data_IF_538585427448
#
_entry.id   IF_538585427448
#
_cell.length_a   1.000
_cell.length_b   1.000
_cell.length_c   1.000
_cell.angle_alpha   90.00
_cell.angle_beta   90.00
_cell.angle_gamma   90.00
#
_symmetry.space_group_name_H-M   'P 1'
#
loop_
_entity.id
_entity.type
_entity.pdbx_description
1 polymer ?
#
# COMPACT_ATOMS: atom_id res chain seq x y z
N UNK A 1 2.49 -2.65 23.32
CA UNK A 1 1.36 -2.59 24.05
C UNK A 1 0.10 -1.28 23.65
N UNK A 2 -1.41 -1.33 23.73
CA UNK A 2 -1.70 -0.08 23.76
C UNK A 2 -1.96 0.26 24.88
N UNK A 3 -2.07 2.00 24.97
CA UNK A 3 -2.58 2.18 26.57
C UNK A 3 -4.06 3.19 26.40
N UNK A 4 -3.85 4.08 27.64
CA UNK A 4 -5.21 5.01 27.20
C UNK A 4 -4.54 6.09 26.60
N UNK A 5 -3.45 6.58 26.09
CA UNK A 5 -3.04 8.05 25.72
C UNK A 5 -2.54 6.89 23.98
N UNK A 6 -2.32 6.23 24.02
CA UNK A 6 -1.98 5.27 22.63
C UNK A 6 -2.64 4.27 22.40
N UNK A 7 -3.31 4.47 21.56
CA UNK A 7 -4.36 3.61 20.37
C UNK A 7 -3.49 3.38 19.09
N UNK A 8 -3.10 1.97 18.74
CA UNK A 8 -2.64 1.59 17.07
C UNK A 8 -3.58 1.96 16.35
N UNK A 9 -4.93 1.72 16.25
CA UNK A 9 -5.73 2.06 15.20
C UNK A 9 -5.94 3.49 14.42
N UNK A 10 -5.31 4.05 15.96
CA UNK A 10 -5.41 5.96 15.40
C UNK A 10 -4.29 6.31 15.17
N UNK A 11 -3.27 5.44 14.78
CA UNK A 11 -1.86 6.15 14.90
C UNK A 11 -1.05 5.62 13.45
N UNK A 12 -0.44 6.29 12.94
CA UNK A 12 0.73 6.04 11.54
C UNK A 12 1.95 6.41 12.24
N UNK A 13 2.87 5.22 12.14
CA UNK A 13 4.36 5.89 12.31
C UNK A 13 4.87 6.84 11.65
N UNK A 14 5.58 7.75 11.98
CA UNK A 14 6.30 8.05 10.47
C UNK A 14 5.43 9.35 9.78
N UNK A 15 4.10 9.83 10.50
CA UNK A 15 2.91 10.52 10.16
C UNK A 15 3.51 11.91 10.34
N UNK A 16 3.56 12.30 11.45
CA UNK A 16 4.33 13.38 12.30
C UNK A 16 5.48 14.55 11.24
N UNK A 17 6.56 13.23 10.37
CA UNK A 17 7.70 13.93 9.90
C UNK A 17 7.31 13.72 8.39
N UNK A 18 6.30 12.85 8.17
CA UNK A 18 5.85 12.75 6.41
C UNK A 18 5.48 13.82 6.01
N UNK A 19 4.41 14.40 7.07
CA UNK A 19 3.02 15.19 6.22
C UNK A 19 2.75 15.97 5.17
N UNK A 20 3.90 16.98 5.59
CA UNK A 20 4.09 18.20 4.86
C UNK A 20 5.32 17.64 2.79
N UNK A 21 5.87 16.38 3.35
CA UNK A 21 6.52 15.99 1.92
C UNK A 21 5.26 14.67 1.37
N UNK A 22 3.88 14.38 2.23
CA UNK A 22 2.94 13.89 1.17
C UNK A 22 2.20 15.06 0.58
N UNK A 23 1.95 15.74 1.66
CA UNK A 23 1.55 17.14 1.00
C UNK A 23 2.40 17.55 -0.42
N UNK A 24 3.14 18.04 -0.26
CA UNK A 24 4.39 18.69 -1.57
C UNK A 24 4.03 17.13 -2.95
N UNK A 25 4.49 15.95 -2.22
CA UNK A 25 3.97 15.03 -3.40
C UNK A 25 3.08 14.81 -4.04
N UNK A 26 1.60 15.35 -3.37
CA UNK A 26 0.70 14.55 -3.46
C UNK A 26 0.43 12.90 -3.16
N UNK A 27 1.73 12.08 -2.67
CA UNK A 27 1.03 11.00 -2.49
C UNK A 27 2.18 10.34 -0.87
N UNK A 28 1.41 9.24 -0.66
CA UNK A 28 1.59 8.29 0.83
C UNK A 28 2.46 7.39 0.74
N UNK A 29 3.53 6.84 0.80
CA UNK A 29 4.34 5.84 0.56
C UNK A 29 3.67 4.74 2.16
N UNK A 30 2.70 4.18 2.11
CA UNK A 30 2.39 2.82 3.64
C UNK A 30 3.69 1.74 3.58
N UNK A 31 3.79 1.69 4.29
CA UNK A 31 4.81 0.46 4.26
C UNK A 31 4.27 -0.52 6.08
N UNK A 32 4.64 -2.02 6.27
CA UNK A 32 3.95 -2.35 7.43
C UNK A 32 4.74 -2.11 8.68
N UNK A 33 6.00 -2.19 8.45
CA UNK A 33 6.97 -1.73 9.72
C UNK A 33 7.39 -0.31 9.95
N UNK A 34 8.02 -0.10 11.13
CA UNK A 34 8.60 1.30 11.44
C UNK A 34 10.18 0.94 11.30
N UNK A 35 10.50 0.03 11.13
CA UNK A 35 12.00 0.07 10.04
C UNK A 35 12.10 0.82 8.87
N UNK A 36 11.30 -0.27 7.79
CA UNK A 36 10.86 0.86 6.60
C UNK A 36 10.79 2.01 6.47
N UNK A 37 10.09 2.53 7.59
CA UNK A 37 10.18 4.19 7.31
C UNK A 37 11.09 4.47 7.81
N UNK A 38 12.24 4.21 8.29
CA UNK A 38 13.61 4.85 8.88
C UNK A 38 14.26 5.16 7.79
N UNK A 39 13.99 3.51 6.95
CA UNK A 39 15.33 3.23 5.75
C UNK A 39 14.95 4.00 5.06
N UNK A 40 13.78 4.23 4.06
CA UNK A 40 13.36 5.19 3.39
C UNK A 40 13.25 6.47 3.74
N UNK A 41 13.26 7.20 5.12
CA UNK A 41 13.57 8.68 5.19
C UNK A 41 15.02 8.99 5.19
N UNK A 42 15.92 8.05 5.36
CA UNK A 42 17.53 8.15 5.30
C UNK A 42 17.46 8.38 3.86
N UNK A 43 16.89 7.52 2.80
CA UNK A 43 16.98 7.21 1.84
C UNK A 43 15.79 8.64 1.16
N UNK A 44 15.66 9.59 1.75
CA UNK A 44 15.14 10.65 1.31
C UNK A 44 13.83 10.38 0.83
N UNK A 45 13.11 9.63 1.22
CA UNK A 45 11.87 8.90 0.77
C UNK A 45 10.75 9.30 1.83
N UNK A 46 10.81 10.71 2.21
CA UNK A 46 10.12 11.12 3.57
C UNK A 46 8.69 11.03 3.45
N UNK A 47 8.22 11.16 2.56
CA UNK A 47 6.22 11.01 2.05
C UNK A 47 6.27 9.32 2.31
N UNK A 48 6.70 8.75 3.62
CA UNK A 48 6.86 7.30 3.97
C UNK A 48 6.02 7.34 5.30
N UNK A 49 4.88 6.19 5.80
CA UNK A 49 4.19 6.00 6.73
C UNK A 49 4.31 4.53 7.12
N UNK A 50 4.20 3.92 8.43
CA UNK A 50 3.60 2.69 8.45
C UNK A 50 2.69 2.22 9.31
N UNK A 51 1.73 1.55 9.54
CA UNK A 51 0.31 0.69 10.09
C UNK A 51 1.21 0.28 11.46
N UNK A 52 2.30 -0.25 11.52
CA UNK A 52 3.19 -0.30 12.75
C UNK A 52 2.89 -1.81 13.23
N UNK A 53 2.74 -2.80 12.57
CA UNK A 53 1.94 -4.39 13.29
C UNK A 53 0.78 -4.51 13.50
N UNK A 54 -0.26 -3.50 12.63
CA UNK A 54 -1.62 -4.48 12.68
C UNK A 54 -2.20 -3.59 11.24
N UNK A 55 -3.31 -4.90 11.21
CA UNK A 55 -4.10 -4.46 9.81
C UNK A 55 -4.44 -3.29 9.48
N UNK A 56 -4.22 -2.44 8.21
CA UNK A 56 -4.89 -1.15 8.24
C UNK A 56 -6.10 -0.80 8.24
N UNK A 57 -6.30 0.53 9.06
CA UNK A 57 -7.81 0.54 10.00
C UNK A 57 -8.57 1.55 9.27
N UNK A 58 -9.78 1.95 9.65
CA UNK A 58 -10.33 3.14 8.94
C UNK A 58 -9.82 4.45 9.16
N UNK A 59 -9.26 4.07 10.73
CA UNK A 59 -9.21 5.98 11.28
C UNK A 59 -7.51 6.03 10.51
N UNK A 60 -6.81 5.04 10.46
CA UNK A 60 -5.48 5.17 9.65
C UNK A 60 -5.38 5.52 8.70
N UNK A 61 -6.60 5.08 7.83
CA UNK A 61 -6.78 5.69 6.32
C UNK A 61 -7.09 6.98 6.21
N UNK A 62 -8.01 7.57 6.89
CA UNK A 62 -9.03 8.72 7.25
C UNK A 62 -7.59 9.59 7.34
N UNK A 63 -6.31 9.30 8.43
CA UNK A 63 -5.07 10.11 8.80
C UNK A 63 -4.85 10.60 7.48
N UNK A 64 -4.21 9.13 6.74
CA UNK A 64 -3.67 9.74 5.45
C UNK A 64 -4.83 10.51 4.10
N UNK A 65 -6.11 10.31 4.16
CA UNK A 65 -7.04 10.82 3.28
C UNK A 65 -6.44 12.60 3.46
N UNK A 66 -6.35 13.15 4.77
CA UNK A 66 -6.23 14.47 5.03
C UNK A 66 -4.86 15.28 4.70
N UNK A 67 -4.12 14.12 4.02
CA UNK A 67 -2.71 15.29 3.12
C UNK A 67 -2.79 14.82 1.90
N UNK A 68 -3.53 13.94 1.28
CA UNK A 68 -3.05 13.39 -0.52
C UNK A 68 -4.56 11.85 -0.21
N UNK A 69 -4.84 11.87 -1.39
CA UNK A 69 -5.56 10.53 -2.21
C UNK A 69 -5.01 9.53 -3.00
N UNK A 70 -3.69 9.86 -2.80
CA UNK A 70 -2.67 8.83 -3.65
C UNK A 70 -1.97 7.61 -2.80
N UNK A 71 -2.27 7.14 -2.65
CA UNK A 71 -1.32 6.08 -1.65
C UNK A 71 -0.46 4.79 -2.32
N UNK A 72 0.75 4.60 -2.13
CA UNK A 72 1.20 3.76 -2.37
C UNK A 72 1.71 3.16 -1.74
N UNK A 73 1.36 1.53 -2.19
CA UNK A 73 1.59 0.63 -0.51
C UNK A 73 2.82 -0.19 -0.91
N UNK A 74 3.93 -0.18 -0.08
CA UNK A 74 5.01 -1.36 -0.70
C UNK A 74 5.27 -2.54 0.21
N UNK A 75 4.97 -3.44 -0.77
CA UNK A 75 4.56 -4.79 -0.35
C UNK A 75 6.15 -5.67 -0.60
N UNK A 76 5.75 -6.04 0.44
CA UNK A 76 7.29 -7.34 0.76
C UNK A 76 7.19 -8.49 0.11
N UNK A 77 8.21 -9.19 -0.78
CA UNK A 77 8.21 -9.86 -1.89
C UNK A 77 7.41 -11.33 -1.35
N UNK A 78 6.91 -11.21 -0.62
CA UNK A 78 5.99 -12.50 0.30
C UNK A 78 4.48 -12.74 -0.77
N UNK A 79 4.41 -14.04 -1.59
CA UNK A 79 2.99 -14.01 -1.89
C UNK A 79 1.97 -14.09 -0.76
N UNK A 80 2.17 -14.80 0.40
CA UNK A 80 0.89 -15.02 1.18
C UNK A 80 0.70 -13.54 2.04
N UNK A 81 1.64 -12.54 2.07
CA UNK A 81 1.23 -11.08 2.54
C UNK A 81 -0.08 -10.65 1.56
N UNK A 82 1.02 -10.63 0.76
CA UNK A 82 0.20 -9.84 -0.93
C UNK A 82 -1.38 -9.85 -0.46
N UNK A 83 -1.70 -11.63 -0.45
CA UNK A 83 -3.28 -11.57 -0.91
C UNK A 83 -3.89 -11.62 0.67
N UNK A 84 -3.45 -11.49 1.84
CA UNK A 84 -3.94 -11.12 2.86
C UNK A 84 -4.08 -9.67 3.20
N UNK A 85 -3.79 -8.86 2.75
CA UNK A 85 -3.37 -6.95 2.79
C UNK A 85 -4.33 -6.80 1.94
N UNK A 86 -5.46 -7.44 0.78
CA UNK A 86 -6.29 -7.52 -0.15
C UNK A 86 -7.37 -6.80 0.28
N UNK A 87 -7.84 -7.17 1.48
CA UNK A 87 -9.39 -6.36 2.48
C UNK A 87 -8.57 -4.96 2.87
N UNK A 88 -7.52 -4.84 3.40
CA UNK A 88 -7.18 -3.22 3.68
C UNK A 88 -7.03 -2.50 2.51
N UNK A 89 -6.66 -2.96 1.47
CA UNK A 89 -6.92 -2.57 -0.04
C UNK A 89 -8.38 -1.47 -0.34
N UNK A 90 -9.25 -2.51 -0.42
CA UNK A 90 -10.60 -2.51 -0.49
C UNK A 90 -11.03 -0.92 0.56
N UNK A 91 -10.71 -1.18 1.88
CA UNK A 91 -10.81 0.04 2.50
C UNK A 91 -10.44 1.50 2.03
N UNK A 92 -8.82 1.47 1.42
CA UNK A 92 -8.40 2.31 1.10
C UNK A 92 -9.14 3.02 -0.16
N UNK A 93 -9.80 2.45 -1.02
CA UNK A 93 -10.65 2.09 -2.19
C UNK A 93 -12.13 2.77 -2.28
N UNK A 94 -12.86 2.18 -0.84
CA UNK A 94 -13.58 2.20 -0.55
C UNK A 94 -13.76 3.95 0.40
N UNK A 95 -12.58 4.43 0.94
CA UNK A 95 -12.49 5.77 1.41
C UNK A 95 -12.30 6.71 0.48
N UNK A 96 -12.19 6.31 -1.22
CA UNK A 96 -12.24 7.11 -2.10
C UNK A 96 -10.34 7.84 -2.80
N UNK A 97 -9.89 6.61 -1.97
CA UNK A 97 -8.42 7.06 -2.41
C UNK A 97 -7.66 6.27 -3.40
N UNK A 98 -6.94 6.96 -4.12
CA UNK A 98 -5.79 6.27 -5.16
C UNK A 98 -4.98 5.28 -4.96
N UNK A 99 -4.98 3.59 -5.61
CA UNK A 99 -3.85 2.82 -4.87
C UNK A 99 -3.06 2.44 -6.04
N UNK A 100 -1.72 2.55 -5.23
CA UNK A 100 -0.77 1.75 -6.13
C UNK A 100 -0.16 0.67 -5.25
N UNK A 101 0.62 -0.05 -6.17
CA UNK A 101 1.45 -1.25 -5.24
C UNK A 101 3.04 -1.29 -5.98
N UNK A 102 3.54 -1.54 -5.06
CA UNK A 102 4.95 -1.93 -5.67
C UNK A 102 5.52 -3.22 -5.25
N UNK A 103 5.77 -4.22 -5.76
CA UNK A 103 6.31 -5.77 -4.97
C UNK A 103 8.05 -5.74 -5.56
N UNK A 104 8.51 -5.66 -4.07
CA UNK A 104 9.77 -5.74 -4.22
C UNK A 104 9.84 -7.99 -4.34
N UNK A 105 11.51 -7.59 -5.04
CA UNK A 105 11.87 -9.43 -5.53
C UNK A 105 11.87 -9.84 -4.47
N UNK A 106 11.53 -11.67 -4.17
CA UNK A 106 10.73 -12.56 -3.68
C UNK A 106 12.68 -12.15 -2.54
N UNK A 107 11.77 -12.03 -1.44
CA UNK A 107 12.99 -12.36 0.04
C UNK A 107 13.59 -10.84 0.48
N UNK A 108 12.70 -9.77 -0.80
CA UNK A 108 13.46 -8.33 -0.44
C UNK A 108 12.27 -8.05 0.45
N UNK A 109 12.52 -7.11 1.48
CA UNK A 109 11.40 -5.77 1.94
C UNK A 109 12.00 -4.50 1.56
N UNK A 110 11.16 -2.98 1.98
CA UNK A 110 11.20 -1.86 1.36
C UNK A 110 12.76 -1.77 2.44
N UNK A 111 13.28 -2.49 3.36
CA UNK A 111 14.68 -2.05 4.13
C UNK A 111 15.60 -2.44 3.67
N UNK A 112 15.37 -3.67 3.22
CA UNK A 112 16.84 -4.83 3.00
C UNK A 112 17.17 -4.25 1.26
N UNK A 113 15.91 -3.98 0.40
CA UNK A 113 15.99 -3.28 -0.74
C UNK A 113 16.97 -1.81 -0.85
N UNK A 114 16.47 -0.79 -0.37
CA UNK A 114 17.02 0.10 -0.15
C UNK A 114 18.68 0.24 -0.12
N UNK A 115 18.94 -0.55 0.99
CA UNK A 115 20.38 -0.43 1.36
C UNK A 115 21.52 -1.47 0.23
N UNK A 116 20.09 -1.73 -1.12
CA UNK A 116 21.20 -2.19 -2.16
C UNK A 116 21.01 -1.37 -3.07
N UNK A 117 20.56 -0.46 -3.21
CA UNK A 117 20.80 0.29 -4.09
C UNK A 117 21.29 1.93 -3.75
N UNK A 118 21.43 2.80 -4.67
CA UNK A 118 21.73 4.28 -4.57
C UNK A 118 20.30 4.77 -4.15
N UNK A 119 19.97 5.88 -3.74
CA UNK A 119 19.11 6.50 -3.26
C UNK A 119 18.39 7.15 -4.49
N UNK A 120 19.10 7.51 -6.09
CA UNK A 120 18.46 8.14 -6.95
C UNK A 120 17.65 6.44 -7.57
N UNK A 121 18.59 5.75 -7.63
CA UNK A 121 17.74 4.23 -8.05
C UNK A 121 16.96 3.50 -7.80
N UNK A 122 16.78 3.88 -6.12
CA UNK A 122 15.68 3.31 -5.37
C UNK A 122 14.52 4.11 -5.32
N UNK A 123 14.55 5.22 -5.61
CA UNK A 123 13.66 6.52 -5.81
C UNK A 123 13.05 6.06 -7.58
N UNK A 124 13.97 5.76 -8.79
CA UNK A 124 13.45 5.36 -9.71
C UNK A 124 12.74 3.96 -9.94
N UNK A 125 13.30 2.82 -9.26
CA UNK A 125 12.55 1.70 -9.04
C UNK A 125 11.67 1.85 -8.61
N UNK A 126 11.17 2.47 -7.20
CA UNK A 126 9.51 2.86 -7.22
C UNK A 126 8.88 3.39 -7.73
N UNK A 127 9.79 4.73 -8.54
CA UNK A 127 8.46 5.01 -9.65
C UNK A 127 8.28 4.17 -10.75
N UNK A 128 9.03 3.16 -11.24
CA UNK A 128 8.81 2.28 -12.38
C UNK A 128 8.01 1.29 -12.51
N UNK A 129 7.99 1.21 -10.52
CA UNK A 129 7.39 -0.20 -10.52
C UNK A 129 6.05 -0.48 -9.90
N UNK A 130 5.39 0.48 -10.25
CA UNK A 130 4.29 1.50 -9.41
C UNK A 130 3.55 0.72 -10.55
N UNK A 131 1.96 -0.07 -9.59
CA UNK A 131 1.47 -0.72 -10.71
C UNK A 131 0.03 -0.11 -9.94
N UNK A 132 -1.05 0.06 -10.73
CA UNK A 132 -2.47 0.26 -10.16
C UNK A 132 -2.84 -1.15 -9.81
N UNK A 133 -3.57 -0.62 -8.45
CA UNK A 133 -4.07 -1.84 -7.64
C UNK A 133 -5.20 -2.97 -8.25
N UNK A 134 -6.12 -2.38 -9.29
CA UNK A 134 -6.99 -3.27 -9.79
C UNK A 134 -6.75 -3.95 -10.82
N UNK A 135 -5.96 -3.36 -11.80
CA UNK A 135 -4.86 -4.22 -12.60
C UNK A 135 -3.63 -5.03 -12.02
N UNK A 136 -3.30 -4.90 -10.91
CA UNK A 136 -2.07 -5.79 -10.44
C UNK A 136 -3.04 -7.32 -9.79
N UNK A 137 -4.29 -7.23 -8.88
CA UNK A 137 -5.48 -7.86 -8.54
C UNK A 137 -5.47 -8.58 -9.50
N UNK A 138 -6.15 -7.83 -10.35
CA UNK A 138 -6.59 -9.02 -11.70
C UNK A 138 -5.43 -9.74 -12.35
N UNK A 139 -4.24 -9.53 -12.80
CA UNK A 139 -3.37 -10.14 -12.68
C UNK A 139 -2.45 -11.42 -12.25
N UNK A 140 -2.78 -10.82 -11.06
CA UNK A 140 -2.34 -11.85 -10.00
C UNK A 140 -3.65 -13.39 -9.71
N UNK A 141 -4.39 -12.60 -9.74
CA UNK A 141 -5.56 -13.77 -9.65
C UNK A 141 -5.68 -14.72 -10.81
N UNK A 142 -5.63 -14.11 -11.97
CA UNK A 142 -5.56 -14.66 -13.34
C UNK A 142 -4.10 -15.72 -13.47
N UNK A 143 -3.61 -15.66 -13.60
CA UNK A 143 -2.25 -16.37 -12.91
C UNK A 143 -2.73 -17.21 -12.54
N UNK A 144 -3.13 -17.56 -10.95
CA UNK A 144 -3.87 -18.81 -10.40
C UNK A 144 -4.84 -19.49 -10.95
N UNK A 145 -5.79 -18.73 -11.91
CA UNK A 145 -6.65 -19.95 -11.95
C UNK A 145 -6.72 -20.87 -13.42
N UNK A 146 -5.63 -21.22 -13.60
CA UNK A 146 -5.22 -21.97 -14.51
C UNK A 146 -6.67 -22.46 -15.66
N UNK A 147 -7.19 -21.33 -16.15
CA UNK A 147 -7.84 -21.81 -17.07
C UNK A 147 -9.75 -22.91 -16.67
N UNK A 148 -9.19 -22.68 -15.02
CA UNK A 148 -10.57 -23.23 -14.64
C UNK A 148 -11.37 -22.21 -14.66
N UNK A 149 -13.40 -22.58 -15.16
CA UNK A 149 -13.67 -21.66 -15.61
C UNK A 149 -14.54 -21.40 -14.03
N UNK A 150 -14.54 -22.18 -13.07
CA UNK A 150 -14.96 -21.83 -11.84
C UNK A 150 -14.53 -20.50 -11.08
N UNK A 151 -13.12 -21.05 -10.88
CA UNK A 151 -11.73 -20.20 -10.46
C UNK A 151 -12.03 -18.81 -10.82
N UNK A 152 -12.21 -18.91 -12.34
CA UNK A 152 -12.25 -17.74 -13.54
C UNK A 152 -13.29 -16.94 -13.16
N UNK A 153 -14.60 -17.48 -13.19
CA UNK A 153 -15.85 -16.54 -12.49
C UNK A 153 -15.72 -15.99 -10.96
N UNK A 154 -15.31 -16.72 -9.97
CA UNK A 154 -14.88 -16.36 -8.86
C UNK A 154 -13.54 -15.31 -9.10
N UNK A 155 -12.94 -15.49 -9.46
CA UNK A 155 -12.04 -13.87 -9.72
C UNK A 155 -12.16 -12.90 -10.07
N UNK A 156 -13.40 -12.34 -11.37
CA UNK A 156 -13.82 -11.66 -11.87
C UNK A 156 -14.86 -11.04 -10.86
N UNK A 157 -15.71 -11.93 -9.79
CA UNK A 157 -16.33 -11.20 -9.18
C UNK A 157 -15.65 -10.34 -7.90
N UNK A 158 -14.23 -11.11 -7.55
CA UNK A 158 -13.88 -10.74 -6.83
C UNK A 158 -12.69 -9.07 -7.10
N UNK A 159 -12.98 -9.16 -8.34
CA UNK A 159 -11.88 -7.65 -9.28
C UNK A 159 -13.54 -7.36 -8.88
N UNK A 160 -14.79 -7.31 -9.63
CA UNK A 160 -15.49 -6.41 -9.66
C UNK A 160 -16.37 -5.76 -8.28
N UNK A 161 -16.10 -6.79 -7.05
CA UNK A 161 -16.09 -6.61 -5.68
C UNK A 161 -15.11 -5.13 -5.59
N UNK A 162 -13.86 -5.41 -5.58
CA UNK A 162 -13.16 -4.39 -5.00
C UNK A 162 -13.32 -3.07 -5.60
N UNK A 163 -13.75 -3.24 -7.45
CA UNK A 163 -14.16 -1.94 -8.02
C UNK A 163 -15.55 -1.40 -7.46
N UNK A 164 -16.54 -1.82 -7.11
CA UNK A 164 -17.70 -1.59 -6.79
C UNK A 164 -17.70 -0.54 -5.44
N UNK A 165 -16.59 -1.07 -4.48
CA UNK A 165 -16.40 -0.18 -2.95
C UNK A 165 -16.06 0.99 -3.51
N UNK A 166 -15.64 1.94 -4.77
CA UNK A 166 -15.23 2.91 -5.38
C UNK A 166 -16.13 4.07 -5.24
N UNK A 167 -16.31 5.00 -4.31
CA UNK A 167 -17.20 5.67 -4.23
C UNK A 167 -17.98 6.89 -5.70
N UNK A 168 -16.84 7.27 -6.44
CA UNK A 168 -17.38 7.70 -7.64
C UNK A 168 -17.29 6.72 -8.57
N UNK A 169 -18.49 7.15 -9.31
CA UNK A 169 -18.89 6.23 -10.35
C UNK A 169 -17.96 6.28 -12.12
N UNK A 170 -17.34 7.67 -11.62
CA UNK A 170 -16.79 7.78 -13.08
C UNK A 170 -15.13 7.41 -13.22
N UNK A 171 -15.07 6.36 -11.87
CA UNK A 171 -13.74 6.06 -11.76
C UNK A 171 -13.55 4.96 -11.73
N UNK A 172 -15.11 4.70 -11.67
CA UNK A 172 -15.37 2.65 -11.38
C UNK A 172 -14.91 2.32 -13.07
#
# INVERSE_FOLDING_TARGET
PESEIYNKSQVLYGLYQAKNEIIKNDCCFLVEGYTDVISLHHNNIKNTVASSGTSLTEGQIRMIKRFSNNIVILYDGDQAGINASFRGVDMILSAGLNVKVVIFPEGEDPDSYSHKLSTEDFKSYLEENQNDFITFKANLLLKKTKNDPINVSKTINDIITSISVIPDAVSR
#
